data_IF_188925974160
#
_entry.id   IF_188925974160
#
_cell.length_a   1.000
_cell.length_b   1.000
_cell.length_c   1.000
_cell.angle_alpha   90.00
_cell.angle_beta   90.00
_cell.angle_gamma   90.00
#
_symmetry.space_group_name_H-M   'P 1'
#
loop_
_entity.id
_entity.type
_entity.pdbx_description
1 polymer ?
#
# COMPACT_ATOMS: atom_id res chain seq x y z
N UNK A 1 -17.43 -11.98 -4.20
CA UNK A 1 -16.88 -11.06 -3.83
C UNK A 1 -17.29 -9.68 -4.02
N UNK A 2 -17.47 -8.99 -2.65
CA UNK A 2 -16.83 -7.76 -2.85
C UNK A 2 -17.09 -6.32 -3.47
N UNK A 3 -15.27 -7.12 -3.87
CA UNK A 3 -14.42 -5.82 -4.80
C UNK A 3 -14.11 -6.89 -5.56
N UNK A 4 -14.17 -6.01 -6.85
CA UNK A 4 -13.28 -6.78 -8.23
C UNK A 4 -12.38 -5.61 -8.97
N UNK A 5 -11.30 -5.88 -9.02
CA UNK A 5 -10.00 -5.44 -9.46
C UNK A 5 -9.92 -5.99 -10.68
N UNK A 6 -9.77 -4.44 -12.09
CA UNK A 6 -9.11 -5.06 -12.95
C UNK A 6 -8.72 -3.69 -13.84
N UNK A 7 -8.42 -3.84 -15.27
CA UNK A 7 -7.64 -3.10 -15.98
C UNK A 7 -8.86 -3.24 -17.24
N UNK A 8 -9.21 -2.35 -18.20
CA UNK A 8 -9.73 -2.06 -19.03
C UNK A 8 -8.88 -1.59 -20.13
N UNK A 9 -9.29 -2.60 -21.30
CA UNK A 9 -8.79 -1.92 -22.44
C UNK A 9 -8.69 -0.62 -22.72
N UNK A 10 -7.42 -0.16 -23.45
CA UNK A 10 -7.33 1.12 -23.05
C UNK A 10 -6.33 2.05 -22.36
N UNK A 11 -6.14 1.77 -21.44
CA UNK A 11 -5.46 1.74 -20.20
C UNK A 11 -4.22 1.21 -20.16
N UNK A 12 -3.23 1.90 -19.16
CA UNK A 12 -1.89 2.18 -19.67
C UNK A 12 -0.89 0.26 -19.11
N UNK A 13 -0.51 -0.71 -19.70
CA UNK A 13 -0.25 -2.15 -19.29
C UNK A 13 1.19 -2.24 -20.05
N UNK A 14 2.11 -2.79 -19.01
CA UNK A 14 1.43 -3.67 -18.08
C UNK A 14 1.72 -2.77 -17.31
N UNK A 15 1.44 -2.56 -16.22
CA UNK A 15 1.61 -1.50 -14.67
C UNK A 15 1.36 -2.69 -13.20
N UNK A 16 1.79 -2.12 -12.20
CA UNK A 16 2.18 -3.34 -10.73
C UNK A 16 0.73 -3.10 -10.44
N UNK A 17 -0.35 -2.33 -10.76
CA UNK A 17 -1.67 -2.44 -10.40
C UNK A 17 -2.65 -2.64 -11.27
N UNK A 18 -3.86 -2.74 -10.61
CA UNK A 18 -5.11 -2.64 -11.62
C UNK A 18 -5.51 -1.02 -11.18
N UNK A 19 -6.07 -0.70 -12.75
CA UNK A 19 -6.35 0.62 -13.16
C UNK A 19 -7.83 0.70 -12.35
N UNK A 20 -8.48 -0.17 -11.99
CA UNK A 20 -10.02 0.04 -11.66
C UNK A 20 -10.29 -1.17 -10.24
N UNK A 21 -11.15 -0.30 -9.13
CA UNK A 21 -11.24 -1.25 -8.44
C UNK A 21 -13.09 -1.19 -8.66
N UNK A 22 -14.18 -2.31 -8.57
CA UNK A 22 -15.46 -2.08 -8.18
C UNK A 22 -15.89 -2.50 -7.24
N UNK A 23 -16.76 -2.03 -6.07
CA UNK A 23 -16.38 -2.65 -4.92
C UNK A 23 -18.45 -2.50 -4.29
N UNK A 24 -19.09 -3.30 -3.64
CA UNK A 24 -20.12 -3.48 -3.23
C UNK A 24 -20.06 -3.95 -2.00
N UNK A 25 -20.95 -3.47 -0.84
CA UNK A 25 -20.75 -4.08 0.42
C UNK A 25 -21.40 -2.94 1.43
N UNK A 26 -21.55 -2.74 2.53
CA UNK A 26 -21.98 -1.70 3.30
C UNK A 26 -20.93 -0.84 4.11
N UNK A 27 -20.07 -2.12 4.70
CA UNK A 27 -18.97 -1.49 5.71
C UNK A 27 -18.09 -0.72 4.98
N UNK A 28 -17.61 -0.11 5.45
CA UNK A 28 -16.36 1.12 4.64
C UNK A 28 -15.31 0.61 5.95
N UNK A 29 -14.13 0.23 5.30
CA UNK A 29 -12.51 0.45 6.00
C UNK A 29 -11.53 1.59 5.50
N UNK A 30 -11.35 2.39 6.37
CA UNK A 30 -9.97 3.11 6.22
C UNK A 30 -9.13 2.98 6.91
N UNK A 31 -8.32 2.49 6.42
CA UNK A 31 -6.76 2.46 7.55
C UNK A 31 -5.76 3.87 7.19
N UNK A 32 -5.75 4.38 8.32
CA UNK A 32 -4.08 5.59 8.34
C UNK A 32 -3.34 5.55 7.82
N UNK A 33 -2.55 6.23 7.54
CA UNK A 33 -1.34 5.96 7.11
C UNK A 33 -0.39 5.21 7.93
N UNK A 34 0.44 4.53 7.15
CA UNK A 34 0.62 3.30 8.30
C UNK A 34 2.63 3.98 7.57
N UNK A 35 3.54 3.97 8.71
CA UNK A 35 4.90 3.99 8.25
C UNK A 35 5.59 2.94 8.83
N UNK A 36 7.12 2.83 8.92
CA UNK A 36 7.88 1.51 9.29
C UNK A 36 8.68 2.10 10.61
N UNK A 37 6.99 1.72 11.47
CA UNK A 37 6.99 1.43 13.01
C UNK A 37 6.87 0.26 13.61
N UNK A 38 7.27 -0.03 14.68
CA UNK A 38 6.64 -1.11 15.03
C UNK A 38 5.33 -0.88 16.45
N UNK A 39 5.08 -1.68 16.61
CA UNK A 39 3.43 -1.44 17.89
C UNK A 39 3.79 -0.41 19.11
N UNK A 40 5.08 -0.30 19.69
CA UNK A 40 6.00 -0.07 20.31
C UNK A 40 6.62 1.86 19.95
N UNK A 41 6.30 2.07 18.76
CA UNK A 41 6.58 2.94 18.25
C UNK A 41 8.41 3.19 17.14
N UNK A 42 9.03 2.09 18.00
CA UNK A 42 10.58 2.44 18.01
C UNK A 42 10.90 2.08 15.96
N UNK A 43 11.71 3.22 15.39
CA UNK A 43 11.74 2.59 13.58
C UNK A 43 12.28 1.13 13.46
N UNK A 44 11.74 1.16 12.09
CA UNK A 44 12.07 -0.08 11.35
C UNK A 44 12.70 0.34 10.30
N UNK A 45 13.90 -0.52 9.66
CA UNK A 45 14.49 -0.48 8.60
C UNK A 45 14.67 0.83 8.13
N UNK A 46 15.86 2.21 8.96
CA UNK A 46 16.01 3.40 9.48
C UNK A 46 16.66 3.18 7.85
N UNK A 47 16.76 4.68 6.96
CA UNK A 47 17.77 4.86 5.73
C UNK A 47 17.03 3.76 4.38
N UNK A 48 16.59 2.54 5.16
CA UNK A 48 16.10 1.71 3.53
C UNK A 48 14.91 1.82 3.48
N UNK A 49 14.56 1.97 1.97
CA UNK A 49 13.12 2.29 1.13
C UNK A 49 12.69 1.34 1.41
N UNK A 50 13.20 -0.14 0.43
CA UNK A 50 12.68 -1.21 0.37
C UNK A 50 11.86 -1.68 2.03
N UNK A 51 12.82 -1.43 2.94
CA UNK A 51 12.87 -2.23 4.03
C UNK A 51 11.36 -1.62 4.74
N UNK A 52 11.58 -0.21 4.86
CA UNK A 52 10.44 0.91 4.75
C UNK A 52 8.97 0.53 4.00
N UNK A 53 9.10 0.17 2.82
CA UNK A 53 7.89 -0.20 1.81
C UNK A 53 6.99 -1.29 2.40
N UNK A 54 8.42 -2.46 2.70
CA UNK A 54 8.05 -3.99 3.11
C UNK A 54 7.11 -3.64 4.75
N UNK A 55 7.24 -2.93 5.73
CA UNK A 55 6.87 -2.72 6.98
C UNK A 55 5.59 -1.66 7.23
N UNK A 56 5.82 -0.66 6.28
CA UNK A 56 3.96 0.39 5.72
C UNK A 56 3.13 -0.69 6.03
N UNK A 57 3.80 -1.94 4.20
CA UNK A 57 2.48 -2.80 3.86
C UNK A 57 2.40 -3.87 5.07
N UNK A 58 2.67 -4.06 5.77
CA UNK A 58 2.57 -5.02 6.80
C UNK A 58 1.56 -4.23 7.99
N UNK A 59 2.09 -3.39 8.05
CA UNK A 59 1.28 -2.31 9.19
C UNK A 59 -0.49 -2.44 8.50
N UNK A 60 -0.43 -2.30 7.39
CA UNK A 60 -1.77 -1.95 6.70
C UNK A 60 -2.20 -3.11 7.03
N UNK A 61 -1.50 -4.49 6.22
CA UNK A 61 -2.15 -5.65 6.33
C UNK A 61 -2.88 -5.90 8.04
N UNK A 62 -1.65 -5.55 8.81
CA UNK A 62 -2.98 -5.66 10.30
C UNK A 62 -3.69 -4.41 10.45
N UNK A 63 -3.40 -3.34 10.20
CA UNK A 63 -5.23 -2.75 10.16
C UNK A 63 -6.31 -3.29 9.43
N UNK A 64 -6.38 -4.02 8.48
CA UNK A 64 -7.48 -4.40 7.68
C UNK A 64 -7.62 -5.79 8.27
N UNK A 65 -6.91 -6.71 9.04
CA UNK A 65 -6.95 -7.51 9.70
C UNK A 65 -7.79 -7.09 10.77
N UNK A 66 -7.76 -6.35 11.10
CA UNK A 66 -8.24 -6.15 12.34
C UNK A 66 -10.08 -5.43 12.44
N UNK A 67 -10.00 -5.24 11.12
CA UNK A 67 -11.38 -5.03 10.57
C UNK A 67 -11.94 -6.26 9.95
N UNK A 68 -11.49 -7.07 9.46
CA UNK A 68 -11.87 -8.49 8.68
C UNK A 68 -11.54 -8.53 8.03
N UNK A 69 -10.93 -7.64 7.12
CA UNK A 69 -10.28 -7.25 5.79
C UNK A 69 -9.23 -7.85 5.62
N UNK A 70 -9.39 -8.20 4.11
CA UNK A 70 -7.83 -8.13 3.56
C UNK A 70 -7.42 -7.34 2.25
N UNK A 71 -6.20 -7.51 1.20
CA UNK A 71 -5.86 -7.03 0.36
C UNK A 71 -6.84 -7.30 -0.54
N UNK A 72 -7.34 -8.43 -0.69
CA UNK A 72 -8.24 -8.78 -1.95
C UNK A 72 -9.89 -7.63 -1.75
N UNK A 73 -10.08 -7.21 -0.58
CA UNK A 73 -10.90 -6.13 -0.34
C UNK A 73 -10.64 -4.67 -0.68
N UNK A 74 -9.57 -4.14 -1.10
CA UNK A 74 -9.05 -3.40 -0.82
C UNK A 74 -9.41 -2.13 -2.37
N UNK A 75 -10.03 -1.05 -2.05
CA UNK A 75 -10.36 -0.29 -2.78
C UNK A 75 -9.31 0.79 -3.52
N UNK A 76 -8.21 1.59 -2.56
CA UNK A 76 -7.54 1.71 -2.92
C UNK A 76 -6.03 1.75 -1.99
N UNK A 77 -4.44 1.78 -2.63
CA UNK A 77 -3.77 2.02 -1.90
C UNK A 77 -3.31 3.37 -2.35
N UNK A 78 -2.70 4.26 -1.47
CA UNK A 78 -2.19 5.97 -2.13
C UNK A 78 -0.44 5.19 -1.10
N UNK A 79 0.24 5.79 -1.70
CA UNK A 79 1.81 5.54 -1.34
C UNK A 79 2.34 7.40 -1.22
N UNK A 80 3.09 7.87 -0.16
CA UNK A 80 3.75 9.07 -0.35
C UNK A 80 5.09 8.46 0.00
N UNK A 81 5.92 8.95 -0.48
CA UNK A 81 7.41 8.99 -0.46
C UNK A 81 8.07 10.31 -1.02
N UNK A 82 9.01 10.29 0.23
CA UNK A 82 9.66 11.46 0.33
C UNK A 82 10.88 11.69 -0.42
N UNK A 83 11.08 12.99 -1.38
CA UNK A 83 11.95 13.38 -2.37
C UNK A 83 11.57 12.24 -3.46
N UNK A 84 10.70 11.97 -4.10
CA UNK A 84 10.15 10.98 -5.21
C UNK A 84 11.07 11.53 -6.08
N UNK A 85 11.74 10.34 -6.91
CA UNK A 85 12.16 10.63 -8.05
C UNK A 85 12.63 8.93 -8.71
N UNK A 86 12.81 9.10 -10.20
CA UNK A 86 12.51 7.88 -10.59
C UNK A 86 13.15 6.40 -10.45
N UNK A 87 14.07 7.20 -10.56
CA UNK A 87 15.73 6.04 -9.92
C UNK A 87 14.83 5.58 -9.07
N UNK A 88 13.98 5.63 -7.54
CA UNK A 88 13.83 4.85 -6.77
C UNK A 88 12.54 4.02 -6.70
N UNK A 89 12.26 3.81 -8.08
CA UNK A 89 11.29 2.67 -8.35
C UNK A 89 11.78 1.63 -8.13
N UNK A 90 12.64 0.75 -8.54
CA UNK A 90 13.52 -0.46 -8.27
C UNK A 90 13.26 -0.85 -6.81
N UNK A 91 13.91 0.06 -5.96
CA UNK A 91 13.59 0.36 -4.71
C UNK A 91 12.30 -0.02 -3.49
N UNK A 92 11.28 1.14 -4.47
CA UNK A 92 9.79 0.79 -3.87
C UNK A 92 9.62 -0.28 -4.28
N UNK A 93 9.33 -0.68 -5.37
CA UNK A 93 8.70 -2.32 -5.91
C UNK A 93 9.82 -3.38 -5.02
N UNK A 94 10.90 -3.42 -4.91
CA UNK A 94 11.59 -4.34 -4.08
C UNK A 94 10.38 -4.77 -2.73
N UNK A 95 10.49 -3.45 -2.22
CA UNK A 95 10.28 -3.89 -1.16
C UNK A 95 8.70 -4.13 -0.77
N UNK A 96 7.58 -3.84 -1.97
CA UNK A 96 6.42 -4.19 -2.15
C UNK A 96 6.54 -5.68 -2.85
N UNK A 97 7.08 -6.65 -3.26
CA UNK A 97 7.80 -7.85 -3.84
C UNK A 97 7.82 -8.25 -2.79
N UNK A 98 8.85 -8.09 -1.34
CA UNK A 98 9.62 -8.45 -0.71
C UNK A 98 8.63 -9.27 0.55
N UNK A 99 7.11 -8.21 0.24
CA UNK A 99 6.17 -8.63 1.70
C UNK A 99 4.79 -9.40 1.10
N UNK A 100 4.90 -9.02 -0.19
CA UNK A 100 3.70 -9.52 -0.83
C UNK A 100 2.89 -10.85 -0.59
N UNK A 101 4.04 -12.41 -0.79
CA UNK A 101 3.31 -13.36 -0.29
C UNK A 101 2.77 -13.35 1.19
N UNK A 102 3.72 -12.60 1.85
CA UNK A 102 3.47 -12.76 2.96
C UNK A 102 2.18 -11.99 3.24
N UNK A 103 1.30 -11.21 2.88
CA UNK A 103 0.49 -10.57 3.98
C UNK A 103 -0.69 -10.57 2.52
N UNK A 104 -0.44 -11.57 1.90
CA UNK A 104 -1.50 -11.70 0.59
C UNK A 104 -1.95 -10.69 -0.23
N UNK A 105 -0.79 -9.41 -0.51
CA UNK A 105 -1.06 -8.83 -1.76
C UNK A 105 -0.69 -9.40 -2.76
N UNK A 106 -1.99 -9.49 -3.53
CA UNK A 106 -1.35 -9.52 -5.09
C UNK A 106 -0.71 -8.93 -5.71
N UNK A 107 -0.03 -9.38 -7.14
CA UNK A 107 0.62 -8.43 -7.78
C UNK A 107 0.26 -8.83 -9.80
N UNK A 108 -0.90 -7.71 -10.36
CA UNK A 108 -0.25 -6.57 -9.95
C UNK A 108 -1.53 -6.21 -9.08
N UNK A 109 -1.32 -4.97 -7.95
CA UNK A 109 -2.04 -4.38 -6.59
C UNK A 109 -3.59 -3.34 -6.87
N UNK A 110 -4.36 -3.76 -5.88
CA UNK A 110 -5.28 -2.93 -5.90
C UNK A 110 -4.93 -1.66 -6.69
N UNK A 111 -5.89 -1.06 -6.88
CA UNK A 111 -6.13 1.00 -7.57
C UNK A 111 -4.87 1.43 -6.38
N UNK A 112 -3.71 1.88 -7.26
CA UNK A 112 -2.75 2.46 -6.29
C UNK A 112 -2.22 3.67 -6.78
N UNK A 113 -1.62 4.90 -6.46
CA UNK A 113 -1.07 6.25 -6.81
C UNK A 113 0.01 5.89 -5.85
N UNK A 114 1.31 6.92 -6.78
CA UNK A 114 2.36 7.06 -6.19
C UNK A 114 2.39 8.54 -5.77
N UNK A 115 2.86 9.37 -4.77
CA UNK A 115 2.32 11.18 -4.72
C UNK A 115 4.17 11.08 -3.97
N UNK A 116 5.14 12.08 -4.88
CA UNK A 116 5.51 12.65 -4.10
C UNK A 116 5.94 13.59 -3.05
N UNK A 117 6.38 13.45 -1.39
CA UNK A 117 6.20 14.62 -0.75
C UNK A 117 7.36 14.58 -0.48
N UNK A 118 7.58 16.01 0.16
CA UNK A 118 8.60 16.57 0.96
C UNK A 118 9.06 16.34 1.67
N UNK A 119 7.85 16.12 3.02
CA UNK A 119 8.35 15.28 4.62
C UNK A 119 6.91 14.53 4.96
N UNK A 120 7.42 13.52 5.91
CA UNK A 120 6.01 12.54 6.40
C UNK A 120 6.59 12.63 7.95
N UNK A 121 5.78 13.15 8.67
CA UNK A 121 5.78 13.57 9.66
C UNK A 121 6.99 13.55 10.80
N UNK A 122 7.87 12.52 10.58
CA UNK A 122 9.62 12.68 10.91
C UNK A 122 10.54 12.38 10.32
N UNK A 123 11.87 12.92 10.53
CA UNK A 123 12.81 12.97 10.02
C UNK A 123 12.94 11.58 9.09
N UNK A 124 13.11 10.57 9.81
CA UNK A 124 13.00 9.22 9.03
C UNK A 124 12.19 8.24 8.33
N UNK A 125 11.39 9.30 7.94
CA UNK A 125 10.54 8.44 7.39
C UNK A 125 10.41 8.77 5.97
N UNK A 126 10.37 7.26 5.22
CA UNK A 126 10.51 7.64 3.22
C UNK A 126 9.27 7.39 3.08
N UNK A 127 7.98 6.60 3.79
CA UNK A 127 7.16 6.30 2.43
C UNK A 127 6.15 6.02 3.86
N UNK A 128 4.76 6.17 3.27
CA UNK A 128 3.62 6.10 3.93
C UNK A 128 2.18 5.50 2.95
N UNK A 129 1.73 4.35 3.72
CA UNK A 129 0.95 4.21 2.75
C UNK A 129 -0.39 3.97 3.36
N UNK A 130 -1.62 4.76 2.69
CA UNK A 130 -2.87 4.56 3.84
C UNK A 130 -3.90 3.29 2.24
N UNK A 131 -5.10 3.06 3.11
CA UNK A 131 -5.88 1.67 1.99
C UNK A 131 -7.25 2.09 2.59
N UNK A 132 -8.07 2.10 2.00
CA UNK A 132 -9.48 2.26 1.80
C UNK A 132 -10.18 0.73 1.33
N UNK A 133 -11.15 -0.34 1.87
CA UNK A 133 -11.47 -1.23 1.37
C UNK A 133 -13.15 -1.21 2.45
N UNK A 134 -13.44 -2.03 1.09
CA UNK A 134 -15.09 -2.51 1.57
C UNK A 134 -15.31 -4.02 1.57
N UNK A 135 -16.20 -4.18 2.60
CA UNK A 135 -16.39 -5.44 3.02
C UNK A 135 -18.20 -5.43 3.30
N UNK A 136 -18.61 -6.45 3.17
CA UNK A 136 -20.08 -6.96 3.85
C UNK A 136 -20.60 -6.63 5.20
#
# INVERSE_FOLDING_TARGET
>A
MTVHHFTPEGMTQPAPYHHVAVGTGATHVHVAGQVARRADGTPVAPGDMAGQVAQALRNTAVGLAGAGASFADVLRLTFYVTRWSPEKIGDFMAGVEAVAEEIGLQIPMPPASLIGVEYLFEPDVLVEVEATALID
#
